data_IF_372006599507
#
_entry.id   IF_372006599507
#
_cell.length_a   1.000
_cell.length_b   1.000
_cell.length_c   1.000
_cell.angle_alpha   90.00
_cell.angle_beta   90.00
_cell.angle_gamma   90.00
#
_symmetry.space_group_name_H-M   'P 1'
#
loop_
_entity.id
_entity.type
_entity.pdbx_description
1 polymer ?
#
# COMPACT_ATOMS: atom_id res chain seq x y z
N UNK A 1 -63.46 -0.52 42.73
CA UNK A 1 -63.00 0.03 41.37
C UNK A 1 -62.83 1.57 41.25
N UNK A 2 -63.41 2.40 41.82
CA UNK A 2 -62.60 4.05 42.38
C UNK A 2 -61.74 3.98 43.11
N UNK A 3 -61.28 3.56 44.70
CA UNK A 3 -59.98 3.35 45.07
C UNK A 3 -58.65 2.53 44.25
N UNK A 4 -58.99 1.46 43.64
CA UNK A 4 -57.65 1.22 42.90
C UNK A 4 -57.14 2.27 41.87
N UNK A 5 -58.35 2.77 41.27
CA UNK A 5 -57.44 4.05 40.04
C UNK A 5 -56.86 5.16 40.97
N UNK A 6 -57.78 5.92 41.98
CA UNK A 6 -56.90 6.52 42.68
C UNK A 6 -55.52 6.13 43.48
N UNK A 7 -55.10 5.34 44.01
CA UNK A 7 -54.34 4.63 43.99
C UNK A 7 -53.35 4.66 42.86
N UNK A 8 -53.27 3.73 41.73
CA UNK A 8 -52.83 4.03 40.65
C UNK A 8 -52.01 4.98 40.57
N UNK A 9 -53.39 6.28 40.27
CA UNK A 9 -52.63 7.63 40.13
C UNK A 9 -51.49 8.39 40.89
N UNK A 10 -51.80 7.99 42.44
CA UNK A 10 -50.75 8.55 43.34
C UNK A 10 -49.38 7.79 42.69
N UNK A 11 -49.69 6.32 42.81
CA UNK A 11 -48.41 6.07 42.64
C UNK A 11 -47.22 6.49 40.69
N UNK A 12 -48.18 6.42 40.13
CA UNK A 12 -47.74 7.13 38.78
C UNK A 12 -47.38 8.51 39.20
N UNK A 13 -48.09 9.51 39.52
CA UNK A 13 -47.34 10.74 39.42
C UNK A 13 -46.34 11.13 40.65
N UNK A 14 -46.06 10.13 41.28
CA UNK A 14 -44.59 9.98 42.52
C UNK A 14 -44.33 9.25 41.31
N UNK A 15 -44.37 8.44 40.87
CA UNK A 15 -43.33 7.63 39.77
C UNK A 15 -42.66 8.86 38.06
N UNK A 16 -43.28 9.40 37.77
CA UNK A 16 -43.42 10.55 36.84
C UNK A 16 -42.62 11.87 37.50
N UNK A 17 -42.87 12.26 38.40
CA UNK A 17 -42.24 13.78 39.78
C UNK A 17 -40.55 12.87 39.62
N UNK A 18 -40.60 11.80 40.02
CA UNK A 18 -38.97 11.41 40.24
C UNK A 18 -37.98 10.88 38.70
N UNK A 19 -39.46 10.24 38.16
CA UNK A 19 -38.06 10.19 36.37
C UNK A 19 -38.08 11.63 35.84
N UNK A 20 -38.95 13.19 36.08
CA UNK A 20 -38.41 14.27 35.81
C UNK A 20 -37.33 14.67 35.99
N UNK A 21 -36.96 14.86 37.61
CA UNK A 21 -36.26 15.08 38.43
C UNK A 21 -34.98 14.37 38.15
N UNK A 22 -34.47 12.77 37.42
CA UNK A 22 -33.83 12.13 37.20
C UNK A 22 -33.46 12.26 35.79
N UNK A 23 -34.18 12.98 34.90
CA UNK A 23 -34.25 13.40 33.63
C UNK A 23 -33.09 14.50 33.47
N UNK A 24 -33.76 15.93 34.58
CA UNK A 24 -33.25 16.88 34.57
C UNK A 24 -32.05 16.67 35.23
N UNK A 25 -31.39 15.75 36.24
CA UNK A 25 -30.04 15.69 36.65
C UNK A 25 -28.95 15.16 36.00
N UNK A 26 -29.84 13.71 35.13
CA UNK A 26 -28.87 13.35 33.70
C UNK A 26 -28.52 14.37 32.52
N UNK A 27 -29.41 15.37 32.60
CA UNK A 27 -29.17 16.38 31.69
C UNK A 27 -28.07 17.05 31.96
N UNK A 28 -28.30 17.88 33.43
CA UNK A 28 -26.92 18.49 34.21
C UNK A 28 -25.57 17.70 34.14
N UNK A 29 -25.86 16.35 34.37
CA UNK A 29 -24.53 15.71 34.53
C UNK A 29 -23.93 14.84 33.03
N UNK A 30 -24.60 15.48 31.94
CA UNK A 30 -24.02 14.63 30.79
C UNK A 30 -23.16 14.70 30.07
N UNK A 31 -21.91 15.38 30.75
CA UNK A 31 -20.67 15.85 30.51
C UNK A 31 -19.81 14.92 31.97
N UNK A 32 -20.40 13.38 32.37
CA UNK A 32 -20.12 13.25 34.12
C UNK A 32 -19.66 12.09 33.09
N UNK A 33 -19.00 10.94 33.76
CA UNK A 33 -18.88 9.88 33.30
C UNK A 33 -19.78 8.81 33.17
N UNK A 34 -20.07 7.76 32.43
CA UNK A 34 -21.15 6.75 32.20
C UNK A 34 -21.31 6.20 33.60
N UNK A 35 -20.25 5.41 34.58
CA UNK A 35 -20.58 5.71 35.74
C UNK A 35 -21.42 6.41 36.59
N UNK A 36 -21.47 7.57 36.69
CA UNK A 36 -22.06 8.56 37.11
C UNK A 36 -23.66 9.01 36.84
N UNK A 37 -23.68 8.31 35.43
CA UNK A 37 -24.89 8.11 34.73
C UNK A 37 -26.41 6.73 35.48
N UNK A 38 -25.33 6.04 35.44
CA UNK A 38 -25.81 4.51 35.62
C UNK A 38 -26.24 4.99 36.96
N UNK A 39 -25.29 4.99 37.66
CA UNK A 39 -25.40 5.32 39.32
C UNK A 39 -26.66 6.05 39.31
N UNK A 40 -27.10 7.53 38.79
CA UNK A 40 -28.16 8.34 38.86
C UNK A 40 -29.26 7.79 38.22
N UNK A 41 -29.29 6.89 37.45
CA UNK A 41 -30.78 6.29 36.60
C UNK A 41 -31.00 4.94 37.83
N UNK A 42 -30.18 4.65 38.18
CA UNK A 42 -30.54 3.44 39.69
C UNK A 42 -31.07 4.35 41.06
N UNK A 43 -30.72 5.03 40.89
CA UNK A 43 -30.94 5.95 42.32
C UNK A 43 -32.61 6.41 42.15
N UNK A 44 -32.64 7.04 40.69
CA UNK A 44 -34.04 7.28 39.75
C UNK A 44 -35.08 6.24 39.88
N UNK A 45 -34.95 5.02 39.84
CA UNK A 45 -35.75 3.69 39.83
C UNK A 45 -36.05 3.54 41.12
N UNK A 46 -34.69 3.53 41.55
CA UNK A 46 -35.14 2.79 43.36
C UNK A 46 -35.75 4.09 44.12
N UNK A 47 -35.46 5.51 43.97
CA UNK A 47 -36.28 6.29 44.56
C UNK A 47 -38.12 6.51 44.07
N UNK A 48 -38.31 6.14 42.65
CA UNK A 48 -39.45 6.28 42.19
C UNK A 48 -40.06 5.04 42.78
N UNK A 49 -39.73 3.56 42.61
CA UNK A 49 -39.90 2.64 43.80
C UNK A 49 -40.01 2.55 45.19
N UNK A 50 -39.37 3.23 45.88
CA UNK A 50 -39.99 3.60 47.38
C UNK A 50 -40.82 4.78 47.26
N UNK A 51 -41.02 5.59 46.91
CA UNK A 51 -41.95 6.57 46.67
C UNK A 51 -43.52 5.87 46.26
N UNK A 52 -43.91 4.97 45.24
CA UNK A 52 -45.13 4.18 44.97
C UNK A 52 -45.38 3.33 46.13
N UNK A 53 -44.24 2.54 46.41
CA UNK A 53 -44.72 1.97 47.32
C UNK A 53 -45.58 2.16 48.68
N UNK A 54 -44.97 2.82 48.98
CA UNK A 54 -44.93 3.89 50.26
C UNK A 54 -46.24 4.67 50.05
N UNK A 55 -46.82 5.25 48.88
CA UNK A 55 -48.35 5.68 48.63
C UNK A 55 -49.35 4.86 48.43
N UNK A 56 -48.90 4.02 48.47
CA UNK A 56 -49.53 2.84 48.18
C UNK A 56 -50.02 1.61 49.50
N UNK A 57 -49.01 2.26 50.35
CA UNK A 57 -49.17 0.99 51.71
C UNK A 57 -50.16 2.60 52.59
N UNK A 58 -49.95 3.64 52.37
CA UNK A 58 -50.59 4.96 52.84
C UNK A 58 -51.79 4.74 52.44
N UNK A 59 -52.18 4.39 51.14
CA UNK A 59 -53.62 4.33 50.73
C UNK A 59 -54.27 3.24 51.46
N UNK A 60 -53.88 2.53 51.53
CA UNK A 60 -53.95 0.69 51.81
C UNK A 60 -54.20 0.61 53.28
N UNK A 61 -54.40 1.71 53.99
CA UNK A 61 -54.37 1.34 55.73
C UNK A 61 -54.04 0.36 56.72
N UNK A 62 -52.95 -0.32 55.58
CA UNK A 62 -51.57 -1.19 56.66
C UNK A 62 -52.03 -0.82 57.97
N UNK A 63 -51.48 -2.17 58.28
CA UNK A 63 -50.88 -2.21 60.16
C UNK A 63 -49.54 -1.34 60.03
N UNK A 64 -49.06 -0.83 61.26
CA UNK A 64 -47.53 -0.11 61.61
C UNK A 64 -46.60 -1.54 61.34
N UNK A 65 -47.13 -2.60 61.36
CA UNK A 65 -46.43 -3.95 61.37
C UNK A 65 -45.91 -4.05 60.00
N UNK A 66 -47.05 -4.56 59.15
CA UNK A 66 -47.06 -4.56 57.59
C UNK A 66 -46.35 -3.86 56.52
N UNK A 67 -46.05 -2.04 57.23
CA UNK A 67 -45.97 -0.99 56.49
C UNK A 67 -44.18 -1.05 57.08
N UNK A 68 -43.90 -2.04 58.01
CA UNK A 68 -42.38 -1.81 58.35
C UNK A 68 -41.69 -3.22 57.65
N UNK A 69 -42.55 -3.89 57.42
CA UNK A 69 -42.05 -5.56 56.78
C UNK A 69 -41.91 -4.77 55.16
N UNK A 70 -42.65 -3.99 54.69
CA UNK A 70 -42.86 -3.46 53.14
C UNK A 70 -41.77 -2.36 53.06
N UNK A 71 -41.24 -1.72 53.83
CA UNK A 71 -40.23 -0.69 54.02
C UNK A 71 -39.16 -1.21 54.00
N UNK A 72 -38.69 -2.33 54.97
CA UNK A 72 -37.65 -2.93 55.18
C UNK A 72 -37.26 -3.77 53.94
N UNK A 73 -37.87 -4.63 53.62
CA UNK A 73 -37.81 -5.49 51.87
C UNK A 73 -37.24 -4.12 50.73
N UNK A 74 -38.41 -3.32 50.69
CA UNK A 74 -37.82 -2.00 49.71
C UNK A 74 -36.46 -1.49 50.02
N UNK A 75 -36.24 -1.20 51.38
CA UNK A 75 -35.06 -0.75 51.32
C UNK A 75 -33.99 -1.68 51.59
N UNK A 76 -33.69 -2.81 51.40
CA UNK A 76 -33.05 -3.98 51.41
C UNK A 76 -33.10 -4.20 49.81
N UNK A 77 -33.54 -4.23 49.20
CA UNK A 77 -33.70 -4.11 47.73
C UNK A 77 -33.27 -3.05 47.16
N UNK A 78 -33.38 -2.04 47.69
CA UNK A 78 -32.87 -0.49 47.35
C UNK A 78 -30.57 -0.82 47.12
N UNK A 79 -30.29 -0.96 48.46
CA UNK A 79 -29.12 -1.22 48.66
C UNK A 79 -28.21 -2.02 47.62
N UNK A 80 -29.37 -3.21 47.61
CA UNK A 80 -28.57 -4.55 46.51
C UNK A 80 -28.47 -3.97 44.98
N UNK A 81 -29.45 -3.07 44.71
CA UNK A 81 -29.82 -2.35 43.58
C UNK A 81 -28.80 -1.35 42.86
N UNK A 82 -28.61 -0.45 44.25
CA UNK A 82 -27.44 0.23 44.13
C UNK A 82 -25.97 -0.29 44.02
N UNK A 83 -26.00 -1.22 44.67
CA UNK A 83 -24.21 -1.91 45.22
C UNK A 83 -24.33 -2.28 43.44
N UNK A 84 -25.08 -2.77 42.98
CA UNK A 84 -25.03 -3.94 41.80
C UNK A 84 -24.26 -2.73 40.15
N UNK A 85 -25.27 -1.69 40.43
CA UNK A 85 -24.97 -0.30 39.94
C UNK A 85 -23.78 0.19 40.23
N UNK A 86 -23.26 0.79 40.76
CA UNK A 86 -21.55 0.94 40.75
C UNK A 86 -20.89 -0.04 40.47
N UNK A 87 -21.47 -1.45 40.80
CA UNK A 87 -20.86 -2.26 40.43
C UNK A 87 -20.02 -2.21 38.91
N UNK A 88 -20.86 -2.43 38.05
CA UNK A 88 -21.57 -2.16 37.12
C UNK A 88 -21.19 -1.20 36.25
N UNK A 89 -21.18 -0.15 36.59
CA UNK A 89 -20.68 1.17 36.28
C UNK A 89 -19.07 1.30 36.32
N UNK A 90 -18.61 1.06 37.59
CA UNK A 90 -17.09 0.90 37.64
C UNK A 90 -16.44 0.03 36.28
N UNK A 91 -16.79 -1.03 36.17
CA UNK A 91 -16.41 -1.80 35.44
C UNK A 91 -16.60 -1.24 33.99
N UNK A 92 -17.80 -0.86 33.77
CA UNK A 92 -18.00 -0.24 32.34
C UNK A 92 -16.80 1.00 32.05
N UNK A 93 -16.74 1.83 32.92
CA UNK A 93 -15.53 3.10 32.87
C UNK A 93 -14.25 2.35 32.93
N UNK A 94 -13.38 1.51 33.64
CA UNK A 94 -12.67 0.96 33.64
C UNK A 94 -11.98 -0.21 32.27
N UNK A 95 -12.91 -0.55 31.65
CA UNK A 95 -12.90 -1.29 30.20
C UNK A 95 -12.48 -0.01 29.03
N UNK A 96 -13.34 0.91 29.57
CA UNK A 96 -13.68 2.35 29.10
C UNK A 96 -12.22 3.41 28.15
N UNK A 97 -11.71 3.52 29.69
CA UNK A 97 -10.58 3.74 30.21
C UNK A 97 -9.18 3.05 29.58
N UNK A 98 -8.98 1.80 29.20
CA UNK A 98 -8.26 0.84 29.12
C UNK A 98 -8.22 1.27 27.22
N UNK A 99 -9.42 1.18 26.31
CA UNK A 99 -9.47 1.30 25.40
C UNK A 99 -9.36 2.74 24.96
N UNK A 100 -9.56 4.19 25.80
CA UNK A 100 -9.25 4.79 25.03
C UNK A 100 -7.70 5.32 25.73
N UNK A 101 -6.91 4.80 26.63
CA UNK A 101 -5.25 4.52 26.71
C UNK A 101 -4.77 3.52 25.87
N UNK A 102 -5.03 2.83 24.98
CA UNK A 102 -4.78 2.06 24.04
C UNK A 102 -4.70 2.97 22.37
N UNK A 103 -6.37 3.48 22.39
CA UNK A 103 -5.97 4.39 21.20
C UNK A 103 -5.22 5.97 21.16
N UNK A 104 -5.09 6.58 22.57
CA UNK A 104 -3.70 7.25 22.77
C UNK A 104 -2.14 6.71 22.73
N UNK A 105 -2.14 5.37 22.73
CA UNK A 105 -0.67 4.88 22.77
C UNK A 105 -0.48 4.95 21.06
N UNK A 106 -1.48 4.83 20.24
CA UNK A 106 -1.71 4.19 18.95
C UNK A 106 -1.55 6.12 18.24
N UNK A 107 -2.25 7.28 18.62
CA UNK A 107 -1.85 8.76 18.10
C UNK A 107 -0.45 9.13 18.11
N UNK A 108 0.48 8.27 19.28
CA UNK A 108 1.94 8.90 19.19
C UNK A 108 3.25 8.01 18.98
N UNK A 109 1.96 7.08 17.44
CA UNK A 109 3.20 6.78 16.59
C UNK A 109 3.28 4.73 16.89
N UNK A 110 2.73 4.54 18.23
CA UNK A 110 2.44 2.93 18.49
C UNK A 110 1.53 2.24 17.74
N UNK A 111 1.61 0.88 17.91
CA UNK A 111 0.86 0.20 16.95
C UNK A 111 -0.72 -0.19 18.16
N UNK A 112 -1.82 0.26 17.34
CA UNK A 112 -2.90 -0.44 18.15
C UNK A 112 -3.02 -1.78 18.59
N UNK A 113 -3.06 -2.32 20.19
CA UNK A 113 -3.36 -3.40 20.79
C UNK A 113 -4.53 -3.52 21.74
N UNK A 114 -5.70 -4.27 20.68
CA UNK A 114 -7.11 -4.41 21.57
C UNK A 114 -6.76 -5.15 22.90
N UNK A 115 -7.24 -4.06 24.06
CA UNK A 115 -7.01 -5.20 25.62
C UNK A 115 -8.15 -6.06 25.48
N UNK A 116 -7.27 -7.20 26.00
CA UNK A 116 -7.72 -8.75 26.39
C UNK A 116 -8.81 -8.54 27.53
N UNK A 117 -9.96 -8.91 26.82
CA UNK A 117 -11.33 -9.09 28.08
C UNK A 117 -12.77 -8.82 27.43
N UNK A 118 -13.83 -9.41 27.72
CA UNK A 118 -14.65 -9.65 27.64
C UNK A 118 -15.55 -8.37 27.71
N UNK A 119 -15.22 -7.23 26.84
CA UNK A 119 -16.40 -6.13 26.63
C UNK A 119 -17.44 -6.21 26.47
N UNK A 120 -18.44 -4.89 26.35
CA UNK A 120 -20.04 -5.11 25.27
C UNK A 120 -19.51 -5.19 24.31
N UNK A 121 -20.67 -5.46 23.51
CA UNK A 121 -20.61 -5.75 21.88
C UNK A 121 -20.11 -4.25 21.33
N UNK A 122 -20.85 -3.33 21.71
CA UNK A 122 -20.24 -2.27 21.41
C UNK A 122 -18.66 -1.98 21.70
N UNK A 123 -18.36 -2.00 22.76
CA UNK A 123 -16.71 -1.72 22.79
C UNK A 123 -15.96 -2.67 21.76
N UNK A 124 -16.62 -4.00 21.74
CA UNK A 124 -15.34 -4.76 20.80
C UNK A 124 -15.76 -4.44 19.86
N UNK A 125 -16.61 -4.26 19.03
CA UNK A 125 -16.97 -3.39 17.52
C UNK A 125 -15.98 -2.70 17.55
N UNK A 126 -16.22 -1.53 18.43
CA UNK A 126 -15.27 -0.13 18.45
C UNK A 126 -13.41 -0.31 18.15
N UNK A 127 -13.48 -1.25 19.03
CA UNK A 127 -12.12 -1.78 19.19
C UNK A 127 -11.55 -2.31 18.36
N UNK A 128 -12.36 -3.58 17.11
CA UNK A 128 -12.11 -3.96 15.85
C UNK A 128 -11.77 -3.03 14.65
N UNK A 129 -12.74 -1.94 14.76
CA UNK A 129 -12.64 -0.86 14.01
C UNK A 129 -11.19 -0.01 14.19
N UNK A 130 -10.69 0.36 14.94
CA UNK A 130 -9.68 1.17 15.51
C UNK A 130 -8.44 0.19 15.19
N UNK A 131 -8.59 -1.32 15.44
CA UNK A 131 -7.64 -2.18 14.98
C UNK A 131 -7.31 -2.06 13.56
N UNK A 132 -8.72 -1.90 12.77
CA UNK A 132 -8.47 -2.12 10.92
C UNK A 132 -7.94 -0.72 10.49
N UNK A 133 -8.36 0.35 11.00
CA UNK A 133 -7.80 1.46 10.76
C UNK A 133 -6.16 1.87 11.11
N UNK A 134 -5.76 1.32 12.54
CA UNK A 134 -4.58 1.50 12.40
C UNK A 134 -3.97 0.37 11.14
N UNK A 135 -3.90 -0.80 11.44
CA UNK A 135 -3.72 -1.59 10.08
C UNK A 135 -3.52 -1.00 8.81
N UNK A 136 -4.58 -0.30 8.58
CA UNK A 136 -4.35 0.46 7.40
C UNK A 136 -3.77 1.26 7.50
N UNK A 137 -3.60 2.46 8.13
CA UNK A 137 -2.68 3.53 8.38
C UNK A 137 -1.05 3.02 8.45
N UNK A 138 -0.57 1.80 9.51
CA UNK A 138 0.75 1.39 9.19
C UNK A 138 1.06 1.14 7.96
N UNK A 139 0.30 0.66 7.13
CA UNK A 139 0.47 -0.37 5.62
C UNK A 139 0.91 1.08 4.67
N UNK A 140 -0.18 1.94 4.72
CA UNK A 140 0.18 3.34 4.08
C UNK A 140 1.19 4.06 4.11
N UNK A 141 1.90 3.95 5.75
CA UNK A 141 3.10 4.57 5.95
C UNK A 141 4.01 3.67 5.54
N UNK A 142 3.80 2.92 5.74
CA UNK A 142 5.13 1.39 5.13
C UNK A 142 5.20 1.76 3.45
N UNK A 143 4.27 2.00 3.17
CA UNK A 143 4.78 2.49 1.66
C UNK A 143 4.65 3.77 1.07
N UNK A 144 4.75 4.90 2.03
CA UNK A 144 5.59 6.35 2.04
C UNK A 144 6.87 6.48 2.03
N UNK A 145 7.25 5.37 3.40
CA UNK A 145 8.97 5.26 3.80
C UNK A 145 9.15 4.57 2.84
N UNK A 146 8.70 3.24 2.03
CA UNK A 146 9.55 2.89 0.89
C UNK A 146 9.32 3.43 -0.26
N UNK A 147 8.42 4.59 -0.70
CA UNK A 147 8.71 5.58 -2.04
C UNK A 147 9.67 6.85 -1.83
N UNK A 148 9.68 6.85 -0.37
CA UNK A 148 10.69 8.38 0.10
C UNK A 148 12.28 7.88 0.01
N UNK A 149 12.14 6.37 0.38
CA UNK A 149 13.69 5.66 0.50
C UNK A 149 13.77 5.28 -1.27
N UNK A 150 13.11 5.39 -2.30
CA UNK A 150 13.49 4.68 -3.13
C UNK A 150 13.64 6.28 -4.32
N UNK A 151 12.63 6.99 -3.52
CA UNK A 151 12.86 8.71 -4.22
C UNK A 151 14.28 8.90 -3.54
N UNK A 152 15.29 9.05 -2.74
CA UNK A 152 16.53 9.13 -2.08
C UNK A 152 17.58 8.37 -3.05
N UNK A 153 16.97 7.14 -3.15
CA UNK A 153 18.26 6.81 -3.56
C UNK A 153 18.25 6.83 -5.29
N UNK A 154 17.06 7.22 -5.70
CA UNK A 154 17.05 7.92 -7.25
C UNK A 154 17.84 8.65 -7.56
N UNK A 155 17.76 10.08 -6.41
CA UNK A 155 18.58 11.27 -6.08
C UNK A 155 20.01 11.16 -6.45
N UNK A 156 20.28 10.13 -5.15
CA UNK A 156 21.81 10.00 -4.63
C UNK A 156 22.50 9.48 -6.19
N UNK A 157 21.71 8.50 -6.57
CA UNK A 157 22.41 7.64 -7.88
C UNK A 157 22.27 8.71 -8.99
N UNK A 158 21.21 9.24 -9.41
CA UNK A 158 21.10 10.30 -10.57
C UNK A 158 22.36 11.38 -10.08
N UNK A 159 23.06 11.62 -8.93
CA UNK A 159 23.98 12.50 -8.78
C UNK A 159 25.39 11.85 -8.80
N UNK A 160 25.21 11.02 -8.69
CA UNK A 160 26.32 10.17 -8.76
C UNK A 160 26.66 9.73 -10.45
N UNK A 161 25.91 9.78 -11.15
CA UNK A 161 25.85 8.99 -12.70
C UNK A 161 25.92 9.94 -13.57
N UNK A 162 25.76 11.17 -13.93
CA UNK A 162 25.66 12.43 -14.46
C UNK A 162 26.39 12.61 -13.40
N UNK A 163 28.00 12.74 -13.23
CA UNK A 163 28.92 13.66 -12.48
C UNK A 163 29.59 12.89 -13.33
N UNK A 164 30.34 12.09 -13.42
CA UNK A 164 31.25 11.27 -14.21
C UNK A 164 31.06 11.61 -15.72
N UNK A 165 30.50 11.57 -16.65
CA UNK A 165 30.27 12.00 -17.45
C UNK A 165 30.46 13.39 -18.44
N UNK A 166 29.86 14.43 -17.31
CA UNK A 166 29.89 15.33 -17.16
C UNK A 166 31.52 15.95 -16.92
N UNK A 167 32.19 15.02 -16.07
CA UNK A 167 33.72 15.69 -15.42
C UNK A 167 34.67 15.32 -16.81
N UNK A 168 34.10 13.75 -17.52
CA UNK A 168 34.78 13.59 -19.17
C UNK A 168 34.82 14.94 -20.03
N UNK A 169 33.60 15.45 -19.94
CA UNK A 169 33.31 16.26 -20.95
C UNK A 169 33.78 17.62 -20.61
N UNK A 170 34.03 17.49 -19.62
CA UNK A 170 34.97 18.98 -19.09
C UNK A 170 36.36 19.12 -19.51
N UNK A 171 36.88 17.34 -19.25
CA UNK A 171 38.69 17.51 -19.54
C UNK A 171 38.35 17.36 -20.80
N UNK A 172 37.61 16.79 -21.72
CA UNK A 172 37.58 16.93 -23.62
C UNK A 172 37.93 18.33 -23.26
N UNK A 173 36.88 19.05 -23.09
CA UNK A 173 37.20 20.30 -23.82
C UNK A 173 38.28 21.50 -23.04
N UNK A 174 38.46 21.11 -21.79
CA UNK A 174 40.32 21.62 -21.38
C UNK A 174 41.23 21.12 -22.41
N UNK A 175 41.05 19.85 -22.21
CA UNK A 175 42.03 19.44 -23.53
C UNK A 175 41.91 19.87 -24.45
N UNK A 176 41.23 20.36 -25.41
CA UNK A 176 41.01 21.19 -26.65
C UNK A 176 41.63 22.36 -26.65
N UNK A 177 40.87 23.14 -25.62
CA UNK A 177 41.50 24.38 -25.00
C UNK A 177 42.60 24.53 -25.11
N UNK A 178 43.42 23.96 -24.41
CA UNK A 178 44.46 24.19 -24.60
C UNK A 178 45.34 23.36 -25.12
N UNK A 179 44.79 23.19 -26.66
CA UNK A 179 45.68 22.71 -27.34
C UNK A 179 46.55 21.42 -27.47
N UNK A 180 46.51 20.39 -26.24
CA UNK A 180 47.01 19.42 -26.23
C UNK A 180 46.66 17.78 -27.43
N UNK A 181 45.81 18.05 -27.55
CA UNK A 181 45.19 16.88 -28.40
C UNK A 181 45.70 16.94 -29.77
N UNK A 182 46.33 15.92 -30.05
CA UNK A 182 46.59 14.97 -31.35
C UNK A 182 45.30 15.23 -32.64
N UNK A 183 44.18 14.77 -32.37
CA UNK A 183 43.32 14.85 -33.40
C UNK A 183 41.88 15.28 -32.48
N UNK A 184 41.44 16.67 -32.79
CA UNK A 184 40.52 17.50 -32.38
C UNK A 184 39.00 16.70 -32.75
N UNK A 185 39.17 16.13 -33.97
CA UNK A 185 37.85 15.66 -34.56
C UNK A 185 37.88 14.67 -33.65
N UNK A 186 38.42 13.56 -33.58
CA UNK A 186 38.19 12.69 -32.61
C UNK A 186 37.11 13.05 -31.20
N UNK A 187 37.77 14.15 -30.50
CA UNK A 187 37.39 14.18 -29.26
C UNK A 187 35.76 15.38 -29.54
N UNK A 188 35.59 15.86 -31.05
CA UNK A 188 34.13 16.20 -31.03
C UNK A 188 33.69 15.29 -31.17
N UNK A 189 33.61 14.47 -31.93
CA UNK A 189 33.28 12.91 -31.75
C UNK A 189 32.58 12.44 -30.42
N UNK A 190 33.50 12.40 -29.41
CA UNK A 190 33.09 11.86 -28.13
C UNK A 190 32.06 12.51 -27.70
N UNK A 191 32.77 13.81 -27.84
CA UNK A 191 32.19 15.17 -26.61
C UNK A 191 30.30 14.91 -27.14
N UNK A 192 30.20 14.52 -28.36
CA UNK A 192 29.35 14.16 -29.15
C UNK A 192 28.21 13.00 -28.90
N UNK A 193 28.80 12.01 -28.58
CA UNK A 193 28.54 10.39 -28.16
C UNK A 193 28.11 10.56 -26.66
N UNK A 194 28.90 11.38 -26.26
CA UNK A 194 28.39 11.77 -24.53
C UNK A 194 27.48 12.46 -23.87
N UNK A 195 27.29 13.24 -24.94
CA UNK A 195 25.89 14.71 -25.00
C UNK A 195 24.61 13.34 -25.02
N UNK A 196 24.83 12.69 -26.68
CA UNK A 196 24.05 11.87 -26.68
C UNK A 196 23.45 10.99 -25.51
N UNK A 197 24.84 10.29 -25.13
CA UNK A 197 24.26 9.27 -23.90
C UNK A 197 23.44 10.36 -22.25
N UNK A 198 24.02 11.28 -22.06
CA UNK A 198 23.36 12.01 -21.46
C UNK A 198 22.03 12.21 -21.60
N UNK A 199 21.90 12.51 -23.10
CA UNK A 199 19.79 13.08 -23.27
C UNK A 199 19.47 11.86 -23.06
N UNK A 200 19.95 10.71 -23.22
CA UNK A 200 19.17 8.97 -23.44
C UNK A 200 19.15 9.17 -21.61
N UNK A 201 20.01 9.39 -20.61
CA UNK A 201 19.53 9.03 -19.17
C UNK A 201 19.18 9.66 -18.63
N UNK A 202 18.75 11.16 -19.21
CA UNK A 202 17.81 12.15 -18.86
C UNK A 202 16.44 12.01 -18.69
N UNK A 203 16.54 11.23 -20.38
CA UNK A 203 15.17 10.45 -20.28
C UNK A 203 14.37 9.61 -19.53
N UNK A 204 15.44 8.59 -19.39
CA UNK A 204 15.35 7.43 -18.62
C UNK A 204 14.70 7.88 -17.10
N UNK A 205 15.15 8.72 -17.01
CA UNK A 205 14.85 9.02 -15.99
C UNK A 205 13.37 10.06 -15.33
N UNK A 206 13.15 10.44 -16.60
CA UNK A 206 12.02 10.93 -16.74
C UNK A 206 10.80 9.87 -16.73
N UNK A 207 11.09 8.91 -17.44
CA UNK A 207 10.01 7.70 -17.46
C UNK A 207 9.85 7.35 -16.50
N UNK A 208 10.99 6.77 -15.50
CA UNK A 208 11.25 6.50 -14.20
C UNK A 208 10.86 6.56 -13.46
N UNK A 209 10.72 8.07 -13.44
CA UNK A 209 9.83 8.97 -12.18
C UNK A 209 8.42 8.78 -12.83
N UNK A 210 8.07 8.82 -13.91
CA UNK A 210 6.57 8.77 -14.19
C UNK A 210 5.70 7.45 -13.96
N UNK A 211 6.94 6.32 -13.69
CA UNK A 211 6.11 4.81 -13.52
C UNK A 211 5.90 5.11 -12.03
N UNK A 212 7.24 5.57 -11.18
CA UNK A 212 7.13 4.93 -9.77
C UNK A 212 6.31 6.48 -9.13
N UNK A 213 5.93 7.44 -9.89
CA UNK A 213 4.59 8.00 -9.56
C UNK A 213 3.24 7.61 -9.86
N UNK A 214 3.36 6.77 -10.80
CA UNK A 214 1.63 5.83 -11.33
C UNK A 214 1.28 5.98 -12.09
N UNK A 215 1.87 7.71 -12.95
CA UNK A 215 1.64 8.54 -13.69
C UNK A 215 1.65 8.34 -15.41
N UNK A 216 2.15 6.95 -15.50
CA UNK A 216 2.51 6.29 -16.56
C UNK A 216 0.88 6.64 -17.68
N UNK A 217 1.22 7.13 -18.70
CA UNK A 217 -0.12 7.49 -19.52
C UNK A 217 0.26 6.36 -20.21
N UNK A 218 -1.12 5.25 -20.15
CA UNK A 218 -0.64 4.27 -21.31
C UNK A 218 -2.48 4.31 -22.47
N UNK A 219 -1.57 4.20 -23.76
CA UNK A 219 -3.19 4.32 -24.71
C UNK A 219 -2.93 2.66 -25.23
N UNK A 220 -3.78 2.09 -24.82
CA UNK A 220 -3.84 -0.16 -24.80
C UNK A 220 -4.67 0.55 -26.19
N UNK A 221 -4.06 -0.16 -27.21
CA UNK A 221 -4.48 -0.77 -28.54
C UNK A 221 -4.33 -2.37 -28.89
N UNK A 222 -5.30 -3.04 -29.47
CA UNK A 222 -5.48 -4.66 -29.88
C UNK A 222 -3.98 -4.53 -31.38
N UNK A 223 -2.85 -5.28 -30.58
CA UNK A 223 -1.77 -5.15 -31.74
C UNK A 223 -1.19 -6.48 -31.63
N UNK A 224 -0.50 -7.12 -32.79
CA UNK A 224 0.08 -8.29 -33.20
C UNK A 224 1.50 -8.50 -32.48
N UNK A 225 1.50 -9.08 -31.62
CA UNK A 225 2.78 -9.60 -31.32
C UNK A 225 3.73 -10.11 -32.06
N UNK A 226 3.75 -10.48 -33.61
CA UNK A 226 4.69 -10.60 -34.44
C UNK A 226 4.90 -9.43 -34.77
N UNK A 227 4.25 -8.36 -35.28
CA UNK A 227 4.37 -6.82 -35.36
C UNK A 227 5.47 -6.22 -34.45
N UNK A 228 5.41 -6.23 -32.78
CA UNK A 228 5.88 -5.38 -32.31
C UNK A 228 7.35 -6.25 -32.26
N UNK A 229 7.35 -7.72 -32.17
CA UNK A 229 9.10 -8.59 -32.23
C UNK A 229 9.39 -8.04 -33.70
N UNK A 230 9.08 -7.95 -34.68
CA UNK A 230 9.43 -7.76 -36.11
C UNK A 230 10.17 -5.94 -35.87
N UNK A 231 9.21 -4.93 -35.57
CA UNK A 231 9.99 -3.93 -35.10
C UNK A 231 10.80 -3.77 -34.49
N UNK A 232 10.89 -4.51 -33.02
CA UNK A 232 12.36 -4.39 -32.43
C UNK A 232 13.55 -5.26 -32.88
N UNK A 233 13.34 -6.02 -33.31
CA UNK A 233 14.44 -6.77 -34.04
C UNK A 233 15.04 -5.61 -35.11
N UNK A 234 14.02 -5.15 -36.28
CA UNK A 234 14.52 -4.21 -36.92
C UNK A 234 15.76 -3.20 -36.42
N UNK A 235 14.88 -2.32 -35.60
CA UNK A 235 15.75 -1.58 -34.55
C UNK A 235 17.11 -2.08 -33.71
N UNK A 236 16.77 -2.86 -33.50
CA UNK A 236 18.05 -3.20 -32.55
C UNK A 236 19.31 -3.88 -34.13
N UNK A 237 18.90 -4.41 -34.98
CA UNK A 237 19.71 -5.38 -35.92
C UNK A 237 20.94 -4.31 -36.10
N UNK A 238 21.07 -3.18 -36.40
CA UNK A 238 22.60 -2.03 -36.76
C UNK A 238 23.60 -2.35 -35.52
N UNK A 239 22.64 -1.93 -33.99
CA UNK A 239 23.60 -2.36 -32.91
C UNK A 239 24.22 -3.87 -32.83
N UNK A 240 23.26 -4.97 -33.18
CA UNK A 240 23.97 -6.07 -33.39
C UNK A 240 24.94 -6.52 -34.22
N UNK A 241 24.64 -5.97 -35.42
CA UNK A 241 25.70 -5.89 -36.24
C UNK A 241 27.30 -5.22 -35.85
N UNK A 242 27.42 -4.23 -35.22
CA UNK A 242 28.26 -3.23 -34.87
C UNK A 242 29.54 -4.16 -33.68
N UNK A 243 28.53 -4.96 -32.46
CA UNK A 243 29.05 -5.73 -31.54
C UNK A 243 29.14 -7.09 -32.60
N UNK A 244 28.65 -7.30 -33.49
CA UNK A 244 29.07 -8.79 -34.06
C UNK A 244 28.35 -9.99 -33.21
N UNK A 245 27.24 -9.39 -33.00
CA UNK A 245 25.99 -10.67 -32.19
C UNK A 245 24.68 -10.54 -33.59
N UNK A 246 24.11 -12.00 -33.50
CA UNK A 246 23.09 -12.29 -34.33
C UNK A 246 22.28 -12.51 -33.59
N UNK A 247 20.85 -11.68 -34.39
CA UNK A 247 20.03 -11.76 -34.05
C UNK A 247 18.80 -12.56 -34.59
N UNK A 248 18.18 -13.46 -33.86
CA UNK A 248 17.37 -14.82 -34.26
C UNK A 248 15.97 -14.51 -33.63
N UNK A 249 15.05 -14.43 -34.44
CA UNK A 249 13.61 -14.27 -34.03
C UNK A 249 13.22 -16.22 -34.32
N UNK A 250 13.21 -16.42 -33.26
CA UNK A 250 12.09 -17.39 -32.91
C UNK A 250 10.66 -17.61 -33.17
N UNK A 251 9.93 -19.10 -33.53
CA UNK A 251 8.95 -18.71 -33.59
C UNK A 251 7.76 -17.50 -32.74
N UNK A 252 7.29 -16.83 -33.15
CA UNK A 252 6.23 -15.86 -33.10
C UNK A 252 4.87 -16.34 -32.81
N UNK A 253 4.06 -16.42 -31.87
CA UNK A 253 2.75 -16.92 -31.76
C UNK A 253 1.87 -15.76 -32.43
N UNK A 254 1.21 -15.23 -33.54
CA UNK A 254 -0.09 -14.67 -34.26
C UNK A 254 -1.12 -14.39 -33.17
N UNK A 255 -0.81 -13.72 -31.75
CA UNK A 255 -1.73 -13.67 -30.75
C UNK A 255 -1.74 -12.15 -30.87
N UNK A 256 -2.52 -11.42 -30.46
CA UNK A 256 -3.06 -10.20 -30.19
C UNK A 256 -2.99 -9.90 -28.69
N UNK A 257 -2.26 -8.81 -28.63
CA UNK A 257 -2.35 -8.26 -27.07
C UNK A 257 -2.91 -6.61 -27.25
N UNK A 258 -3.27 -6.33 -25.83
CA UNK A 258 -3.81 -5.15 -25.55
C UNK A 258 -3.01 -4.21 -25.01
N UNK A 259 -2.18 -3.62 -25.48
CA UNK A 259 -0.98 -2.90 -25.19
C UNK A 259 -0.48 -1.31 -25.55
N UNK A 260 0.24 -0.49 -25.14
CA UNK A 260 0.51 0.78 -25.35
C UNK A 260 1.98 -0.02 -26.44
N UNK A 261 1.99 0.50 -27.70
CA UNK A 261 2.62 0.18 -29.04
C UNK A 261 4.00 0.64 -28.66
N UNK A 262 4.57 1.77 -28.60
CA UNK A 262 5.22 2.40 -28.23
C UNK A 262 5.86 2.08 -26.78
N UNK A 263 5.35 2.12 -25.72
CA UNK A 263 6.04 1.36 -24.71
C UNK A 263 6.55 0.11 -24.29
N UNK A 264 5.95 -0.88 -25.19
CA UNK A 264 5.84 -2.28 -25.25
C UNK A 264 7.45 -2.11 -26.56
N UNK A 265 7.36 -1.79 -27.32
CA UNK A 265 8.52 -1.46 -28.23
C UNK A 265 10.05 -0.99 -27.35
N UNK A 266 9.72 -0.35 -26.35
CA UNK A 266 10.59 0.57 -25.62
C UNK A 266 11.55 -1.10 -24.58
N UNK A 267 10.58 -1.58 -24.05
CA UNK A 267 10.33 -3.06 -23.47
C UNK A 267 11.01 -3.74 -24.14
N UNK A 268 10.90 -3.89 -25.69
CA UNK A 268 11.59 -4.77 -26.24
C UNK A 268 12.99 -3.80 -26.73
N UNK A 269 13.10 -2.96 -26.80
CA UNK A 269 14.63 -2.20 -27.36
C UNK A 269 15.56 -2.57 -25.81
N UNK A 270 14.94 -2.33 -24.79
CA UNK A 270 16.01 -2.02 -23.49
C UNK A 270 16.44 -3.50 -23.68
N UNK A 271 15.34 -4.43 -23.47
CA UNK A 271 15.80 -5.80 -23.19
C UNK A 271 17.21 -6.70 -24.46
N UNK A 272 16.70 -6.53 -25.56
CA UNK A 272 17.67 -6.46 -26.60
C UNK A 272 19.24 -6.04 -26.81
N UNK A 273 19.26 -4.51 -26.24
CA UNK A 273 20.30 -3.93 -26.64
C UNK A 273 20.74 -4.25 -24.92
N UNK A 274 20.05 -4.95 -23.96
CA UNK A 274 20.77 -5.33 -22.55
C UNK A 274 21.47 -6.61 -23.26
N UNK A 275 20.37 -7.49 -23.74
CA UNK A 275 21.44 -9.16 -24.19
C UNK A 275 22.15 -8.75 -25.28
N UNK A 276 22.29 -7.90 -26.18
CA UNK A 276 23.61 -7.32 -27.28
C UNK A 276 24.52 -7.01 -26.21
N UNK A 277 24.43 -6.10 -25.59
CA UNK A 277 25.91 -5.72 -24.89
C UNK A 277 26.38 -6.89 -23.99
N UNK A 278 25.85 -7.59 -23.68
CA UNK A 278 25.79 -9.03 -22.62
C UNK A 278 26.49 -10.28 -23.49
N UNK A 279 26.32 -9.96 -24.42
CA UNK A 279 26.61 -11.31 -25.51
C UNK A 279 27.88 -11.05 -25.95
N UNK A 280 29.04 -12.13 -26.26
CA UNK A 280 30.16 -12.16 -26.77
C UNK A 280 29.96 -12.06 -28.47
N UNK A 281 30.98 -11.13 -29.07
CA UNK A 281 31.20 -11.62 -30.40
C UNK A 281 30.80 -13.00 -31.11
N UNK A 282 30.10 -13.18 -32.00
CA UNK A 282 29.57 -14.54 -32.59
C UNK A 282 28.95 -15.27 -31.92
N UNK A 283 28.11 -14.49 -30.99
CA UNK A 283 26.70 -14.88 -29.70
C UNK A 283 25.86 -14.79 -30.33
N UNK A 284 24.92 -15.18 -30.19
CA UNK A 284 23.26 -15.61 -30.49
C UNK A 284 22.28 -14.87 -29.43
N UNK A 285 21.41 -13.50 -29.91
CA UNK A 285 20.46 -13.40 -28.92
C UNK A 285 19.13 -13.59 -29.56
N UNK A 286 18.41 -14.33 -29.06
CA UNK A 286 17.04 -14.91 -29.80
C UNK A 286 15.89 -14.15 -28.81
N UNK A 287 14.96 -13.66 -29.77
CA UNK A 287 13.81 -13.48 -29.00
C UNK A 287 12.52 -13.78 -29.45
N UNK A 288 12.01 -14.29 -28.67
CA UNK A 288 10.87 -15.52 -29.03
C UNK A 288 9.50 -15.13 -28.41
N UNK A 289 8.08 -15.43 -29.03
CA UNK A 289 6.96 -14.82 -27.98
C UNK A 289 5.67 -16.37 -28.14
N UNK A 290 5.58 -17.03 -27.20
CA UNK A 290 4.66 -18.11 -27.01
C UNK A 290 2.84 -17.80 -26.29
N UNK A 291 1.83 -18.49 -26.58
CA UNK A 291 1.30 -18.46 -25.37
C UNK A 291 1.52 -19.23 -24.55
N UNK A 292 0.94 -18.81 -23.62
CA UNK A 292 0.98 -19.75 -21.77
C UNK A 292 -0.36 -19.46 -21.62
N UNK A 293 -1.27 -20.29 -21.43
CA UNK A 293 -2.57 -20.15 -20.47
C UNK A 293 -3.81 -18.83 -21.18
N UNK A 294 -3.78 -18.74 -20.33
CA UNK A 294 -4.21 -16.85 -20.95
C UNK A 294 -3.26 -16.13 -20.75
N UNK A 295 -2.14 -16.17 -21.35
CA UNK A 295 -1.04 -14.86 -21.16
C UNK A 295 -0.27 -14.79 -22.72
N UNK A 296 0.61 -14.19 -22.81
CA UNK A 296 1.70 -13.91 -24.16
C UNK A 296 2.58 -14.13 -22.79
N UNK A 297 3.80 -14.99 -23.39
CA UNK A 297 5.23 -14.58 -23.18
C UNK A 297 6.15 -13.92 -24.04
N UNK A 298 6.54 -12.80 -23.81
CA UNK A 298 7.87 -12.78 -24.75
C UNK A 298 8.91 -12.89 -23.73
N UNK A 299 9.70 -13.78 -25.02
CA UNK A 299 11.18 -13.70 -24.07
C UNK A 299 12.71 -13.31 -24.82
N UNK A 300 13.71 -12.68 -24.36
CA UNK A 300 14.67 -12.46 -24.72
C UNK A 300 15.89 -13.77 -24.35
N UNK A 301 16.49 -14.26 -25.05
CA UNK A 301 17.48 -14.82 -24.63
C UNK A 301 18.92 -14.49 -25.26
N UNK A 302 20.26 -14.44 -24.25
CA UNK A 302 21.62 -14.04 -24.49
C UNK A 302 22.62 -15.07 -24.14
N UNK A 303 23.84 -14.61 -24.72
CA UNK A 303 24.81 -15.37 -24.06
C UNK A 303 25.17 -14.93 -23.06
N UNK A 304 25.08 -14.30 -22.16
CA UNK A 304 25.61 -13.97 -21.37
C UNK A 304 26.75 -14.75 -20.32
N UNK A 305 26.74 -15.71 -20.33
CA UNK A 305 27.26 -16.44 -19.53
C UNK A 305 26.69 -16.98 -18.19
N UNK A 306 25.31 -16.31 -17.73
CA UNK A 306 24.56 -16.64 -16.49
C UNK A 306 24.92 -15.44 -16.09
N UNK A 307 24.10 -14.80 -14.85
CA UNK A 307 23.84 -13.80 -13.85
C UNK A 307 23.93 -14.78 -12.61
N UNK A 308 25.04 -14.48 -11.28
CA UNK A 308 24.91 -14.95 -9.81
C UNK A 308 23.75 -15.13 -9.74
N UNK A 309 23.42 -16.15 -9.22
CA UNK A 309 22.02 -16.49 -8.13
C UNK A 309 21.82 -15.40 -7.41
N UNK A 310 22.69 -14.55 -6.65
CA UNK A 310 22.51 -13.59 -5.25
C UNK A 310 21.78 -12.48 -5.98
N UNK A 311 22.32 -12.07 -7.44
CA UNK A 311 22.08 -10.93 -7.78
C UNK A 311 20.67 -11.54 -8.90
N UNK A 312 20.08 -12.48 -9.09
CA UNK A 312 18.83 -12.68 -9.92
C UNK A 312 17.54 -11.84 -9.41
N UNK A 313 17.49 -11.62 -8.42
CA UNK A 313 15.95 -10.94 -7.27
C UNK A 313 16.60 -9.60 -7.91
N UNK A 314 17.80 -8.97 -8.04
CA UNK A 314 18.02 -7.52 -8.25
C UNK A 314 18.10 -6.42 -9.48
N UNK A 315 18.16 -7.86 -10.41
CA UNK A 315 18.49 -7.32 -11.80
C UNK A 315 17.05 -5.99 -12.23
N UNK A 316 16.18 -5.75 -11.91
CA UNK A 316 15.40 -5.34 -12.33
C UNK A 316 15.07 -4.02 -11.03
N UNK A 317 15.88 -3.82 -9.93
CA UNK A 317 16.12 -3.05 -9.55
C UNK A 317 16.85 -1.66 -9.64
N UNK A 318 16.45 0.06 -9.95
CA UNK A 318 16.95 1.00 -10.03
C UNK A 318 18.47 1.01 -9.66
N UNK A 319 19.00 1.14 -10.90
CA UNK A 319 20.76 1.66 -10.71
C UNK A 319 21.70 -0.11 -10.58
N UNK A 320 21.32 -0.78 -10.55
CA UNK A 320 21.59 -2.22 -10.71
C UNK A 320 23.05 -2.24 -12.19
N UNK A 321 23.73 -2.80 -11.58
CA UNK A 321 25.11 -3.10 -12.09
C UNK A 321 25.66 -4.14 -11.80
N UNK A 322 25.62 -5.95 -12.65
CA UNK A 322 26.44 -6.43 -12.02
C UNK A 322 27.73 -6.44 -12.26
N UNK A 323 28.44 -7.22 -11.40
CA UNK A 323 30.03 -6.92 -10.81
C UNK A 323 31.00 -6.70 -12.21
N UNK A 324 30.55 -7.29 -13.09
CA UNK A 324 31.23 -7.12 -14.19
C UNK A 324 31.09 -6.12 -15.39
N UNK A 325 30.49 -5.36 -14.80
CA UNK A 325 29.80 -4.29 -15.59
C UNK A 325 30.77 -2.80 -15.32
N UNK A 326 31.93 -3.20 -14.88
CA UNK A 326 33.01 -1.86 -14.76
C UNK A 326 33.52 -0.96 -16.02
N UNK A 327 33.26 -1.56 -16.94
CA UNK A 327 33.84 -1.86 -18.27
C UNK A 327 33.26 -0.78 -19.18
N UNK A 328 33.00 1.12 -19.63
CA UNK A 328 32.28 1.30 -20.41
C UNK A 328 32.53 0.70 -21.98
N UNK A 329 31.33 0.89 -22.54
CA UNK A 329 29.95 1.97 -22.16
C UNK A 329 28.70 0.73 -21.34
N UNK A 330 28.97 0.69 -20.47
CA UNK A 330 27.86 0.32 -19.75
C UNK A 330 26.41 1.25 -19.25
N UNK A 331 25.61 0.45 -19.70
CA UNK A 331 24.53 1.38 -19.81
C UNK A 331 24.01 1.79 -18.21
N UNK A 332 23.22 3.15 -18.15
CA UNK A 332 22.64 3.96 -16.87
C UNK A 332 21.91 2.51 -15.94
N UNK A 333 21.75 1.58 -15.91
CA UNK A 333 21.31 0.40 -15.28
C UNK A 333 19.88 0.86 -14.74
N UNK A 334 19.08 1.65 -15.96
CA UNK A 334 18.26 2.09 -15.85
C UNK A 334 16.77 1.14 -16.71
N UNK A 335 17.32 0.28 -17.77
CA UNK A 335 16.93 0.00 -18.59
C UNK A 335 15.72 -0.90 -18.07
N UNK A 336 16.44 -2.08 -17.81
CA UNK A 336 15.62 -3.16 -16.77
C UNK A 336 14.67 -2.56 -15.55
N UNK A 337 14.80 -1.72 -14.72
CA UNK A 337 13.62 -1.03 -13.74
C UNK A 337 12.76 -0.84 -14.63
N UNK A 338 13.08 0.30 -15.78
CA UNK A 338 12.18 0.75 -16.61
C UNK A 338 11.37 -0.52 -17.42
N UNK A 339 11.72 -1.31 -17.94
CA UNK A 339 10.99 -2.81 -18.58
C UNK A 339 10.25 -3.09 -17.25
N UNK A 340 10.67 -3.49 -16.04
CA UNK A 340 9.86 -3.82 -14.77
C UNK A 340 8.78 -2.97 -14.74
N UNK A 341 9.04 -1.57 -14.61
CA UNK A 341 7.87 -0.50 -14.85
C UNK A 341 6.70 -0.54 -15.73
N UNK A 342 7.09 -0.38 -16.78
CA UNK A 342 6.38 -0.49 -17.95
C UNK A 342 5.04 -1.80 -18.09
N UNK A 343 5.76 -3.07 -17.88
CA UNK A 343 5.59 -4.17 -17.62
C UNK A 343 4.17 -4.27 -16.77
N UNK A 344 4.79 -3.86 -15.30
CA UNK A 344 3.75 -3.46 -14.41
C UNK A 344 2.41 -2.49 -14.34
N UNK A 345 2.87 -1.40 -15.21
CA UNK A 345 1.72 -0.89 -15.55
C UNK A 345 0.54 -1.61 -16.52
N UNK A 346 1.06 -2.58 -17.60
CA UNK A 346 0.14 -3.02 -18.74
C UNK A 346 -0.25 -4.56 -17.53
N UNK A 347 -0.43 -4.38 -16.16
CA UNK A 347 -0.80 -5.92 -15.98
C UNK A 347 0.22 -7.20 -15.98
N UNK A 348 1.40 -6.91 -16.10
CA UNK A 348 2.38 -7.88 -16.81
C UNK A 348 3.14 -8.12 -16.01
N UNK A 349 3.87 -8.76 -15.79
CA UNK A 349 5.33 -9.55 -14.90
C UNK A 349 6.37 -10.12 -15.88
N UNK A 350 7.35 -9.06 -15.44
CA UNK A 350 8.66 -9.43 -15.96
C UNK A 350 9.67 -10.36 -14.75
N UNK A 351 10.32 -11.07 -15.12
CA UNK A 351 11.08 -11.95 -15.06
C UNK A 351 12.47 -12.39 -15.64
N UNK A 352 13.77 -13.17 -14.68
CA UNK A 352 14.65 -13.21 -15.16
C UNK A 352 15.23 -14.78 -15.01
N UNK A 353 15.31 -15.42 -15.25
CA UNK A 353 16.59 -16.92 -14.85
C UNK A 353 17.60 -17.07 -15.93
N UNK A 354 18.26 -18.02 -15.29
CA UNK A 354 19.49 -18.40 -16.05
C UNK A 354 19.21 -19.87 -17.06
N UNK A 355 19.82 -20.04 -17.99
CA UNK A 355 19.62 -21.18 -19.02
C UNK A 355 20.95 -21.08 -19.44
N UNK A 356 21.11 -22.41 -20.28
CA UNK A 356 22.67 -23.08 -20.34
C UNK A 356 23.15 -22.03 -21.27
N UNK A 357 24.86 -21.76 -20.78
CA UNK A 357 25.19 -20.54 -21.51
C UNK A 357 24.58 -19.18 -21.41
N UNK A 358 23.79 -18.67 -20.81
CA UNK A 358 22.95 -17.50 -21.10
C UNK A 358 21.97 -17.22 -19.73
N UNK A 359 21.29 -15.89 -20.01
CA UNK A 359 20.04 -16.07 -19.54
C UNK A 359 19.23 -15.64 -20.51
N UNK A 360 17.78 -15.18 -19.62
CA UNK A 360 16.38 -15.26 -20.50
C UNK A 360 15.73 -14.47 -19.75
N UNK A 361 15.43 -13.44 -19.84
CA UNK A 361 14.35 -12.32 -19.67
C UNK A 361 12.85 -12.62 -20.36
N UNK A 362 12.39 -12.37 -19.30
CA UNK A 362 10.80 -13.33 -20.01
C UNK A 362 9.59 -11.91 -19.57
N UNK A 363 8.61 -11.70 -19.95
CA UNK A 363 8.11 -10.46 -20.07
C UNK A 363 6.40 -11.51 -20.30
N UNK A 364 5.77 -11.61 -19.34
CA UNK A 364 4.35 -12.09 -19.60
C UNK A 364 3.45 -11.07 -19.40
N UNK A 365 2.44 -10.85 -20.33
CA UNK A 365 1.41 -10.26 -20.49
C UNK A 365 -0.03 -10.93 -20.65
N UNK A 366 -1.00 -10.28 -19.98
CA UNK A 366 -2.47 -10.71 -20.32
C UNK A 366 -2.71 -10.72 -22.03
N UNK A 367 -3.50 -11.94 -22.28
CA UNK A 367 -3.56 -12.34 -23.32
C UNK A 367 -4.85 -11.01 -23.70
N UNK A 368 -5.18 -10.67 -25.14
CA UNK A 368 -6.62 -9.50 -25.30
C UNK A 368 -7.99 -11.03 -24.72
N UNK A 369 -9.06 -10.57 -24.42
CA UNK A 369 -10.00 -11.31 -24.14
C UNK A 369 -10.55 -11.85 -25.35
N UNK A 370 -10.93 -12.57 -26.29
CA UNK A 370 -11.91 -12.89 -27.30
C UNK A 370 -13.32 -12.22 -27.59
N UNK A 371 -13.41 -11.31 -26.50
CA UNK A 371 -14.63 -10.65 -26.09
C UNK A 371 -14.98 -9.33 -27.48
N UNK A 372 -15.02 -9.69 -28.01
CA UNK A 372 -15.17 -8.34 -29.29
C UNK A 372 -15.34 -8.76 -30.67
N UNK A 373 -16.31 -9.48 -31.45
CA UNK A 373 -16.71 -9.49 -32.22
C UNK A 373 -18.03 -9.66 -32.65
#
# INVERSE_FOLDING_TARGET
>A
MHNMLIIALYAFCGAAAAGLVGAVVLRLLRNRSVAVALTVVAAVAVTAMLAGTLAVAEAMFLSRHDLSVVTTVVAMAAVVSMATALVLGRWVVARSRELALAARSFGEGGSFAAPDGASTAELTALAGELAATSERLARSRERERALETSRRELVAWISHDLRTPLAGLRAMAEALEDGVVADPDRYFHQIGAEVDRLNSMVGDLFELSRIHAGTLPLSPTRMSVYDLVGEALAGADPLAREHGVRLVGEPVAPVPVEVDGKEMTRVLANLLVNAIHRTPADGTVAIAAEVRDASVVLSVTDGCGGIPAEDLPRVFDTGWRGSQARTPPAGAGLGLAIVRGIVEAHEGHAAVRNVTGGCRFEVTLPAATADGM
#
